data_IF_681552466051
#
_entry.id   IF_681552466051
#
_cell.length_a   1.000
_cell.length_b   1.000
_cell.length_c   1.000
_cell.angle_alpha   90.00
_cell.angle_beta   90.00
_cell.angle_gamma   90.00
#
_symmetry.space_group_name_H-M   'P 1'
#
loop_
_entity.id
_entity.type
_entity.pdbx_description
1 polymer ?
#
# COMPACT_ATOMS: atom_id res chain seq x y z
N UNK A 1 -43.79 27.23 34.07
CA UNK A 1 -42.84 26.15 33.45
C UNK A 1 -42.81 26.48 32.14
N UNK A 2 -43.18 27.61 30.97
CA UNK A 2 -42.98 27.71 29.85
C UNK A 2 -42.22 29.20 29.55
N UNK A 3 -41.04 28.57 30.41
CA UNK A 3 -39.82 30.00 30.22
C UNK A 3 -38.56 29.26 30.25
N UNK A 4 -38.22 28.23 29.16
CA UNK A 4 -37.14 27.64 28.67
C UNK A 4 -37.12 28.06 27.61
N UNK A 5 -35.34 28.24 27.51
CA UNK A 5 -34.87 28.33 25.51
C UNK A 5 -35.03 26.98 25.31
N UNK A 6 -35.97 27.26 23.80
CA UNK A 6 -36.24 26.21 23.13
C UNK A 6 -34.76 25.80 22.81
N UNK A 7 -34.89 24.60 22.64
CA UNK A 7 -33.26 24.22 21.27
C UNK A 7 -33.57 24.84 20.32
N UNK A 8 -34.69 24.99 19.64
CA UNK A 8 -34.56 26.18 18.55
C UNK A 8 -34.12 27.25 18.20
N UNK A 9 -34.14 27.82 19.53
CA UNK A 9 -34.08 29.27 19.85
C UNK A 9 -32.37 29.54 20.37
N UNK A 10 -31.29 27.89 20.32
CA UNK A 10 -30.18 28.43 20.50
C UNK A 10 -29.04 28.40 19.58
N UNK A 11 -29.76 27.58 18.07
CA UNK A 11 -29.48 27.85 16.54
C UNK A 11 -29.64 28.32 15.75
N UNK A 12 -28.59 28.91 14.87
CA UNK A 12 -29.53 29.52 14.12
C UNK A 12 -30.32 29.46 12.80
N UNK A 13 -31.11 29.98 12.82
CA UNK A 13 -31.83 29.25 11.35
C UNK A 13 -31.64 28.53 10.42
N UNK A 14 -31.76 27.18 9.81
CA UNK A 14 -31.52 26.42 9.09
C UNK A 14 -31.89 27.11 7.92
N UNK A 15 -31.03 27.27 6.60
CA UNK A 15 -32.02 27.42 5.09
C UNK A 15 -31.44 26.33 4.34
N UNK A 16 -32.23 25.70 2.86
CA UNK A 16 -31.79 25.15 1.72
C UNK A 16 -30.13 25.03 1.70
N UNK A 17 -29.26 25.99 1.37
CA UNK A 17 -27.97 26.22 1.23
C UNK A 17 -27.19 25.17 2.62
N UNK A 18 -27.57 25.48 4.05
CA UNK A 18 -27.09 24.44 4.89
C UNK A 18 -27.55 23.38 5.03
N UNK A 19 -28.63 22.99 4.39
CA UNK A 19 -29.13 21.29 4.37
C UNK A 19 -27.79 21.33 3.27
N UNK A 20 -27.93 21.25 2.06
CA UNK A 20 -27.33 21.27 1.11
C UNK A 20 -25.50 20.74 1.35
N UNK A 21 -25.14 21.83 2.25
CA UNK A 21 -23.95 21.88 2.59
C UNK A 21 -23.66 20.37 3.48
N UNK A 22 -24.63 19.68 4.81
CA UNK A 22 -24.94 19.08 5.36
C UNK A 22 -24.69 17.49 4.30
N UNK A 23 -25.69 17.51 3.34
CA UNK A 23 -25.24 16.31 2.46
C UNK A 23 -24.00 16.26 1.98
N UNK A 24 -24.02 17.10 1.08
CA UNK A 24 -22.41 17.02 0.61
C UNK A 24 -21.16 16.63 1.48
N UNK A 25 -21.26 17.19 2.80
CA UNK A 25 -20.21 16.61 3.79
C UNK A 25 -20.56 15.08 4.60
N UNK A 26 -21.44 14.75 4.80
CA UNK A 26 -21.62 13.53 5.02
C UNK A 26 -22.26 12.64 3.90
N UNK A 27 -22.51 12.60 3.09
CA UNK A 27 -23.10 11.76 2.19
C UNK A 27 -21.98 11.45 1.05
N UNK A 28 -22.11 12.74 0.12
CA UNK A 28 -21.43 12.99 -1.25
C UNK A 28 -19.89 12.92 -1.18
N UNK A 29 -18.91 13.50 0.05
CA UNK A 29 -17.51 13.21 0.52
C UNK A 29 -17.15 11.85 0.39
N UNK A 30 -17.84 11.48 1.29
CA UNK A 30 -17.39 9.64 1.71
C UNK A 30 -17.24 8.88 0.44
N UNK A 31 -18.59 9.45 -0.40
CA UNK A 31 -18.77 8.55 -1.84
C UNK A 31 -17.76 8.56 -2.98
N UNK A 32 -17.53 9.94 -2.92
CA UNK A 32 -16.21 10.16 -4.08
C UNK A 32 -15.26 10.01 -3.04
N UNK A 33 -14.63 10.09 -2.10
CA UNK A 33 -13.21 9.73 -1.29
C UNK A 33 -13.14 8.14 -1.86
N UNK A 34 -14.34 7.13 -1.10
CA UNK A 34 -14.31 5.98 -1.24
C UNK A 34 -14.32 5.60 -2.95
N UNK A 35 -14.74 6.19 -4.18
CA UNK A 35 -14.34 5.70 -5.14
C UNK A 35 -12.99 5.79 -5.53
N UNK A 36 -12.04 7.05 -5.17
CA UNK A 36 -11.24 7.69 -5.56
C UNK A 36 -10.24 6.52 -4.79
N UNK A 37 -10.46 6.28 -3.43
CA UNK A 37 -9.28 5.30 -2.45
C UNK A 37 -9.19 3.47 -3.06
N UNK A 38 -10.60 3.48 -3.83
CA UNK A 38 -10.53 2.04 -4.43
C UNK A 38 -10.52 2.26 -5.80
N UNK A 39 -9.90 3.02 -6.29
CA UNK A 39 -9.32 3.45 -8.09
C UNK A 39 -7.85 3.19 -7.55
N UNK A 40 -7.40 4.26 -6.47
CA UNK A 40 -5.69 4.12 -6.35
C UNK A 40 -5.45 2.73 -5.60
N UNK A 41 -6.34 1.95 -4.52
CA UNK A 41 -6.24 0.81 -4.41
C UNK A 41 -5.51 -0.13 -5.54
N UNK A 42 -6.49 -0.32 -6.55
CA UNK A 42 -6.16 -1.41 -7.87
C UNK A 42 -4.47 -0.54 -8.31
N UNK A 43 -4.59 0.95 -8.38
CA UNK A 43 -2.93 0.80 -8.87
C UNK A 43 -2.24 0.55 -8.20
N UNK A 44 -2.12 0.49 -6.35
CA UNK A 44 -1.23 0.13 -5.76
C UNK A 44 -0.81 -1.70 -6.27
N UNK A 45 -2.30 -2.38 -6.21
CA UNK A 45 -1.95 -3.86 -6.88
C UNK A 45 -1.34 -3.82 -7.89
N UNK A 46 -1.49 -3.20 -9.17
CA UNK A 46 -0.96 -2.96 -10.60
C UNK A 46 0.67 -2.45 -10.04
N UNK A 47 1.35 -2.13 -9.19
CA UNK A 47 2.43 -1.61 -9.24
C UNK A 47 3.39 -2.58 -8.38
N UNK A 48 2.14 -3.47 -7.53
CA UNK A 48 3.02 -4.62 -6.32
C UNK A 48 2.97 -5.92 -7.13
N UNK A 49 2.26 -6.01 -8.23
CA UNK A 49 1.94 -7.06 -9.29
C UNK A 49 3.30 -6.92 -10.41
N UNK A 50 3.41 -5.53 -10.60
CA UNK A 50 4.37 -4.88 -11.67
C UNK A 50 5.27 -5.58 -11.02
N UNK A 51 6.20 -5.40 -9.60
CA UNK A 51 7.25 -5.89 -9.05
C UNK A 51 7.48 -7.36 -9.14
N UNK A 52 6.39 -8.57 -8.80
CA UNK A 52 6.54 -9.52 -8.89
C UNK A 52 6.92 -10.46 -10.28
N UNK A 53 6.34 -9.54 -11.28
CA UNK A 53 6.05 -9.92 -12.53
C UNK A 53 6.49 -9.71 -13.59
N UNK A 54 6.75 -7.85 -13.89
CA UNK A 54 7.42 -7.46 -14.85
C UNK A 54 9.10 -7.31 -14.34
N UNK A 55 9.08 -6.83 -13.64
CA UNK A 55 10.52 -6.28 -12.90
C UNK A 55 11.63 -8.20 -13.25
N UNK A 56 11.21 -9.00 -12.56
CA UNK A 56 12.15 -10.57 -12.93
C UNK A 56 11.99 -10.86 -14.47
N UNK A 57 11.13 -10.73 -14.73
CA UNK A 57 10.95 -10.73 -16.86
C UNK A 57 12.03 -9.67 -17.21
N UNK A 58 12.00 -8.33 -16.96
CA UNK A 58 13.39 -7.65 -16.97
C UNK A 58 14.37 -8.24 -17.05
N UNK A 59 14.85 -9.00 -15.83
CA UNK A 59 16.14 -8.89 -15.40
C UNK A 59 16.49 -10.62 -16.25
N UNK A 60 15.37 -11.23 -16.16
CA UNK A 60 16.03 -12.41 -16.77
C UNK A 60 16.00 -12.15 -18.51
N UNK A 61 15.80 -11.06 -19.20
CA UNK A 61 15.63 -10.92 -20.33
C UNK A 61 17.02 -10.40 -20.77
N UNK A 62 17.24 -9.71 -19.71
CA UNK A 62 18.27 -8.48 -19.97
C UNK A 62 19.99 -9.66 -19.71
N UNK A 63 19.95 -10.40 -18.56
CA UNK A 63 20.50 -11.40 -18.32
C UNK A 63 20.55 -12.73 -19.87
N UNK A 64 19.47 -13.36 -20.62
CA UNK A 64 19.23 -13.48 -21.34
C UNK A 64 20.21 -13.41 -22.54
N UNK A 65 19.81 -11.71 -22.95
CA UNK A 65 20.26 -10.97 -24.22
C UNK A 65 22.39 -10.89 -23.82
N UNK A 66 22.65 -10.78 -22.83
CA UNK A 66 24.22 -11.09 -22.35
C UNK A 66 24.84 -12.40 -22.97
N UNK A 67 24.13 -13.46 -22.15
CA UNK A 67 24.42 -15.19 -22.64
C UNK A 67 24.26 -15.07 -23.92
N UNK A 68 23.28 -14.48 -25.07
CA UNK A 68 23.12 -14.53 -26.21
C UNK A 68 24.30 -14.16 -27.17
N UNK A 69 24.59 -12.67 -26.88
CA UNK A 69 25.26 -11.94 -27.78
C UNK A 69 26.81 -12.02 -27.25
N UNK A 70 27.02 -12.28 -25.87
CA UNK A 70 28.24 -12.65 -25.43
C UNK A 70 29.12 -11.14 -25.77
N UNK A 71 28.17 -9.87 -25.19
CA UNK A 71 29.08 -8.75 -25.69
C UNK A 71 28.45 -8.08 -23.96
N UNK A 72 29.10 -7.60 -23.02
CA UNK A 72 28.44 -6.51 -21.84
C UNK A 72 28.31 -5.32 -22.34
N UNK A 73 26.84 -5.00 -23.30
CA UNK A 73 26.66 -3.75 -23.36
C UNK A 73 25.87 -2.80 -22.23
N UNK A 74 26.60 -1.54 -22.06
CA UNK A 74 26.14 -1.33 -20.87
C UNK A 74 24.86 -1.19 -20.65
N UNK A 75 24.61 -1.69 -19.19
CA UNK A 75 22.65 -2.02 -18.59
C UNK A 75 22.11 -0.15 -19.22
N UNK A 76 20.73 -0.39 -19.20
CA UNK A 76 20.05 1.41 -19.26
C UNK A 76 20.05 1.54 -18.08
N UNK A 77 19.16 3.01 -17.80
CA UNK A 77 19.12 3.04 -16.35
C UNK A 77 18.02 2.90 -15.58
N UNK A 78 16.90 2.18 -16.11
CA UNK A 78 15.80 1.31 -16.12
C UNK A 78 16.31 -0.07 -15.76
N UNK A 79 16.96 -0.44 -16.73
CA UNK A 79 17.38 -1.56 -15.87
C UNK A 79 18.44 -1.76 -14.70
N UNK A 80 19.73 -1.12 -14.40
CA UNK A 80 20.15 -0.72 -13.20
C UNK A 80 18.88 -0.49 -12.36
N UNK A 81 18.34 0.45 -12.25
CA UNK A 81 17.41 0.63 -10.99
C UNK A 81 16.42 -0.61 -11.10
N UNK A 82 16.11 -1.43 -11.87
CA UNK A 82 15.27 -2.79 -11.67
C UNK A 82 16.53 -3.82 -10.54
N UNK A 83 17.32 -3.47 -11.20
CA UNK A 83 18.70 -4.27 -10.40
C UNK A 83 18.87 -3.68 -8.87
N UNK A 84 18.45 -2.81 -8.89
CA UNK A 84 18.72 -2.15 -7.34
C UNK A 84 17.78 -2.90 -6.55
N UNK A 85 16.46 -2.56 -7.08
CA UNK A 85 15.50 -3.24 -6.80
C UNK A 85 15.08 -4.45 -6.34
N UNK A 86 15.89 -5.33 -7.15
CA UNK A 86 15.53 -6.40 -6.93
C UNK A 86 16.68 -6.83 -5.74
N UNK A 87 17.53 -6.17 -5.29
CA UNK A 87 18.71 -6.66 -4.17
C UNK A 87 17.83 -6.15 -3.05
N UNK A 88 17.15 -4.95 -3.00
CA UNK A 88 16.47 -4.46 -2.02
C UNK A 88 15.71 -5.82 -1.75
N UNK A 89 14.62 -6.08 -2.57
CA UNK A 89 13.76 -7.31 -2.10
C UNK A 89 14.42 -8.44 -1.55
N UNK A 90 15.38 -9.10 -2.17
CA UNK A 90 15.99 -10.05 -2.38
C UNK A 90 16.54 -10.29 -0.53
N UNK A 91 17.24 -9.23 -0.51
CA UNK A 91 18.18 -8.88 0.94
C UNK A 91 17.01 -8.68 1.69
N UNK A 92 15.83 -7.82 1.27
CA UNK A 92 14.81 -7.81 2.59
C UNK A 92 13.84 -9.07 2.52
N UNK A 93 13.60 -9.77 1.96
CA UNK A 93 13.55 -11.39 2.06
C UNK A 93 13.49 -11.71 3.01
N UNK A 94 15.63 -12.26 2.43
CA UNK A 94 16.35 -13.01 3.16
C UNK A 94 16.43 -12.55 4.61
N UNK A 95 16.51 -11.39 4.72
CA UNK A 95 16.61 -10.64 6.74
C UNK A 95 15.28 -10.99 7.21
N UNK A 96 14.09 -11.46 6.39
CA UNK A 96 12.75 -11.37 7.08
C UNK A 96 12.55 -12.40 7.59
N UNK A 97 13.19 -13.52 6.29
CA UNK A 97 13.19 -15.45 6.89
C UNK A 97 13.90 -15.66 7.92
N UNK A 98 14.99 -15.06 8.48
CA UNK A 98 16.16 -15.48 9.48
C UNK A 98 15.19 -14.98 10.99
N UNK A 99 13.99 -14.24 10.92
CA UNK A 99 13.38 -13.77 11.94
C UNK A 99 12.58 -14.75 12.05
N UNK A 100 12.49 -15.51 14.22
CA UNK A 100 11.44 -16.06 14.09
C UNK A 100 10.14 -15.38 14.58
N UNK A 101 9.51 -15.93 13.90
CA UNK A 101 7.57 -15.21 13.92
C UNK A 101 7.07 -15.33 15.16
N UNK A 102 7.41 -16.94 15.73
CA UNK A 102 7.04 -17.52 16.95
C UNK A 102 7.32 -16.18 18.38
N UNK A 103 8.39 -15.94 18.09
CA UNK A 103 9.05 -15.07 18.88
C UNK A 103 8.83 -13.82 19.31
N UNK A 104 8.46 -12.91 17.99
CA UNK A 104 7.51 -12.07 18.68
C UNK A 104 6.40 -11.80 18.67
N UNK A 105 5.39 -12.82 18.39
CA UNK A 105 4.19 -13.37 18.49
C UNK A 105 4.35 -13.41 20.01
N UNK A 106 5.17 -14.74 20.66
CA UNK A 106 5.31 -14.53 22.20
C UNK A 106 5.27 -13.19 22.79
N UNK A 107 5.93 -12.48 22.30
CA UNK A 107 6.32 -11.28 22.88
C UNK A 107 5.22 -10.17 23.08
N UNK A 108 4.58 -10.16 21.69
CA UNK A 108 3.04 -9.80 21.68
C UNK A 108 2.12 -9.69 22.57
N UNK A 109 2.18 -11.04 22.61
CA UNK A 109 1.00 -11.75 23.10
C UNK A 109 1.07 -11.71 25.05
N UNK A 110 2.27 -11.50 24.87
CA UNK A 110 2.61 -11.26 26.70
C UNK A 110 2.47 -9.82 27.14
N UNK A 111 1.76 -9.18 26.02
CA UNK A 111 1.79 -7.62 26.70
C UNK A 111 0.05 -7.68 27.25
N UNK A 112 0.07 -6.91 27.71
CA UNK A 112 -1.58 -6.46 28.20
C UNK A 112 -2.34 -5.46 27.04
N UNK A 113 -3.51 -5.06 26.87
CA UNK A 113 -4.49 -4.93 25.68
C UNK A 113 -3.89 -3.41 25.43
N UNK A 114 -4.01 -2.82 26.52
CA UNK A 114 -3.61 -1.35 26.91
C UNK A 114 -2.16 -1.10 26.09
N UNK A 115 -1.26 -2.04 26.87
CA UNK A 115 0.06 -1.62 25.99
C UNK A 115 0.31 -2.09 24.45
N UNK A 116 -0.36 -2.98 23.87
CA UNK A 116 -0.31 -3.83 22.34
C UNK A 116 -1.07 -2.36 21.53
N UNK A 117 -2.31 -1.19 21.55
CA UNK A 117 -2.52 -0.55 20.93
C UNK A 117 -1.40 0.49 20.89
N UNK A 118 -0.66 0.87 22.17
CA UNK A 118 0.54 1.93 22.01
C UNK A 118 1.30 1.44 21.01
N UNK A 119 1.84 0.20 21.10
CA UNK A 119 2.34 -0.12 20.11
C UNK A 119 2.13 -0.59 18.79
N UNK A 120 1.02 -0.98 18.72
CA UNK A 120 0.33 -0.44 17.05
C UNK A 120 0.42 0.45 16.31
N UNK A 121 -0.19 1.74 17.43
CA UNK A 121 -0.07 3.26 16.87
C UNK A 121 1.28 3.62 16.95
N UNK A 122 2.34 3.25 17.40
CA UNK A 122 4.08 3.52 16.95
C UNK A 122 4.27 3.14 15.90
N UNK A 123 4.08 1.89 15.74
CA UNK A 123 4.50 1.03 14.74
C UNK A 123 3.91 1.84 13.24
N UNK A 124 2.85 2.37 13.36
CA UNK A 124 1.84 3.60 11.98
C UNK A 124 2.48 4.56 12.17
N UNK A 125 2.96 5.26 12.97
CA UNK A 125 4.11 6.37 13.11
C UNK A 125 5.16 5.71 12.35
N UNK A 126 5.63 5.08 12.45
CA UNK A 126 6.98 4.45 12.15
C UNK A 126 7.13 3.99 10.70
N UNK A 127 5.91 3.27 10.10
CA UNK A 127 5.08 3.13 8.48
C UNK A 127 5.22 4.56 7.79
N UNK A 128 4.28 5.39 8.25
CA UNK A 128 4.45 6.53 7.67
C UNK A 128 5.82 7.42 7.87
N UNK A 129 6.66 7.49 8.26
CA UNK A 129 7.96 7.88 8.37
C UNK A 129 8.58 7.06 7.43
N UNK A 130 8.56 5.93 7.68
CA UNK A 130 9.23 4.89 6.58
C UNK A 130 8.96 5.05 4.79
N UNK A 131 7.49 4.88 4.60
CA UNK A 131 6.98 5.34 3.70
C UNK A 131 7.45 6.88 2.75
N UNK A 132 7.47 8.14 3.77
CA UNK A 132 7.79 9.29 3.09
C UNK A 132 9.59 9.43 3.24
N UNK A 133 10.33 8.53 3.69
CA UNK A 133 11.72 8.49 3.76
C UNK A 133 12.35 7.92 2.38
N UNK A 134 11.43 6.45 2.32
CA UNK A 134 11.55 5.33 1.54
C UNK A 134 11.46 6.07 -0.08
N UNK A 135 10.66 7.21 -0.45
CA UNK A 135 11.00 7.54 -1.34
C UNK A 135 11.94 8.46 -1.54
N UNK A 136 12.40 8.76 -0.93
CA UNK A 136 13.69 9.82 -1.04
C UNK A 136 14.85 9.15 -1.91
N UNK A 137 15.19 7.79 -0.98
CA UNK A 137 15.85 6.99 -0.88
C UNK A 137 15.85 6.46 -2.21
N UNK A 138 14.40 6.07 -2.71
CA UNK A 138 14.72 5.30 -4.27
C UNK A 138 14.74 6.73 -5.27
N UNK A 139 14.51 7.49 -4.79
CA UNK A 139 14.86 8.50 -6.17
C UNK A 139 16.19 8.51 -5.55
N UNK A 140 16.67 9.12 -5.00
CA UNK A 140 18.10 9.33 -4.86
C UNK A 140 19.21 8.06 -5.75
N UNK A 141 18.77 6.45 -5.32
CA UNK A 141 19.18 5.66 -5.71
C UNK A 141 19.20 5.55 -7.50
N UNK A 142 18.00 5.85 -7.47
CA UNK A 142 17.28 5.88 -9.62
C UNK A 142 18.14 6.95 -10.16
N UNK A 143 18.68 7.98 -9.47
CA UNK A 143 19.48 8.98 -10.15
C UNK A 143 20.95 8.85 -10.33
N UNK A 144 21.20 8.30 -9.21
CA UNK A 144 22.53 7.35 -9.11
C UNK A 144 22.97 6.01 -9.95
N UNK A 145 21.84 5.68 -10.36
CA UNK A 145 21.58 4.75 -11.55
C UNK A 145 21.72 5.24 -12.94
N UNK A 146 20.81 6.27 -13.15
CA UNK A 146 20.89 7.16 -14.60
C UNK A 146 22.59 7.71 -14.65
N UNK A 147 22.65 7.91 -13.65
CA UNK A 147 24.24 8.65 -13.41
C UNK A 147 25.12 7.66 -14.14
N UNK A 148 25.39 6.31 -13.19
CA UNK A 148 25.91 5.09 -13.97
C UNK A 148 25.83 4.81 -15.32
N UNK A 149 24.25 4.96 -16.00
CA UNK A 149 24.12 4.28 -17.01
C UNK A 149 24.79 5.75 -18.14
N UNK A 150 25.05 6.98 -18.07
CA UNK A 150 25.52 8.55 -19.33
C UNK A 150 26.75 8.03 -18.77
N UNK A 151 27.48 7.75 -17.53
CA UNK A 151 28.55 8.36 -17.59
C UNK A 151 29.93 7.93 -18.77
N UNK A 152 30.88 8.56 -18.23
CA UNK A 152 32.07 8.67 -19.42
C UNK A 152 32.84 7.39 -18.42
N UNK A 153 33.94 6.65 -19.54
CA UNK A 153 34.65 5.66 -18.87
C UNK A 153 35.63 5.81 -17.80
N UNK A 154 36.17 7.26 -17.62
CA UNK A 154 37.07 7.76 -16.63
C UNK A 154 36.48 7.71 -15.47
N UNK A 155 34.98 8.08 -15.43
CA UNK A 155 34.06 8.07 -13.76
C UNK A 155 33.56 6.89 -13.38
N UNK A 156 33.35 5.90 -14.28
CA UNK A 156 32.71 4.62 -13.90
C UNK A 156 32.62 4.14 -12.51
N UNK A 157 33.82 4.12 -11.85
CA UNK A 157 34.26 3.69 -11.02
C UNK A 157 33.57 4.32 -9.71
N UNK A 158 33.41 5.75 -9.90
CA UNK A 158 32.72 6.41 -8.81
C UNK A 158 31.56 6.34 -8.60
N UNK A 159 31.25 6.37 -10.14
CA UNK A 159 28.89 6.09 -10.14
C UNK A 159 28.89 4.94 -9.54
N UNK A 160 29.93 3.74 -9.74
CA UNK A 160 29.60 2.51 -9.36
C UNK A 160 29.69 2.55 -7.83
N UNK A 161 30.84 3.03 -7.29
CA UNK A 161 30.61 3.42 -5.88
C UNK A 161 29.43 3.94 -5.47
N UNK A 162 29.30 5.03 -5.71
CA UNK A 162 27.96 5.82 -5.54
C UNK A 162 26.35 4.79 -5.75
N UNK A 163 26.52 4.59 -6.16
CA UNK A 163 25.01 3.34 -6.69
C UNK A 163 25.13 2.06 -5.63
N UNK A 164 26.45 1.74 -5.16
CA UNK A 164 26.51 0.86 -3.92
C UNK A 164 26.29 1.28 -2.91
N UNK A 165 26.86 2.60 -2.48
CA UNK A 165 26.33 3.15 -1.37
C UNK A 165 24.80 3.44 -1.12
N UNK A 166 24.38 4.01 -2.39
CA UNK A 166 22.84 4.39 -2.01
C UNK A 166 22.03 3.45 -2.32
N UNK A 167 22.33 2.15 -2.74
CA UNK A 167 21.59 0.51 -2.79
C UNK A 167 21.82 0.42 -1.44
N UNK A 168 22.97 0.41 -0.40
CA UNK A 168 23.38 -0.06 0.80
C UNK A 168 21.56 0.67 1.68
N UNK A 169 21.84 2.01 1.78
CA UNK A 169 21.11 2.95 2.07
C UNK A 169 19.66 2.62 2.32
N UNK A 170 19.52 1.70 0.75
CA UNK A 170 18.42 1.27 0.61
C UNK A 170 18.39 0.22 0.43
N UNK A 171 18.76 -0.82 1.22
CA UNK A 171 18.74 -1.87 1.47
C UNK A 171 18.51 -1.69 3.08
N UNK A 172 19.34 -1.06 3.37
CA UNK A 172 18.84 -0.56 5.26
C UNK A 172 17.40 -0.04 5.40
N UNK A 173 17.17 0.70 4.72
CA UNK A 173 15.69 1.48 5.09
C UNK A 173 14.61 0.49 4.74
N UNK A 174 14.73 -0.21 3.18
CA UNK A 174 13.45 -1.24 3.74
C UNK A 174 13.59 -2.47 4.21
N UNK A 175 14.59 -2.75 4.99
CA UNK A 175 14.71 -3.98 5.36
C UNK A 175 14.03 -3.27 7.07
N UNK A 176 14.45 -1.89 7.33
CA UNK A 176 14.07 -1.69 8.63
C UNK A 176 11.82 -1.65 8.41
N UNK A 177 11.55 -0.87 7.08
CA UNK A 177 10.58 -1.03 7.15
C UNK A 177 9.68 -2.26 6.59
N UNK A 178 10.06 -2.44 6.26
CA UNK A 178 9.71 -4.30 5.46
C UNK A 178 9.50 -4.76 7.33
N UNK A 179 10.49 -4.56 8.28
CA UNK A 179 10.22 -5.02 10.04
C UNK A 179 8.92 -4.86 10.49
N UNK A 180 8.60 -3.06 10.12
CA UNK A 180 7.93 -2.24 11.50
C UNK A 180 6.15 -3.42 10.75
N UNK A 181 6.18 -3.06 9.02
CA UNK A 181 5.28 -3.64 8.69
C UNK A 181 4.69 -4.91 9.12
N UNK A 182 6.05 -6.10 9.81
CA UNK A 182 5.61 -7.17 9.68
C UNK A 182 5.38 -7.49 11.33
N UNK A 183 6.08 -6.43 12.00
CA UNK A 183 5.57 -6.15 13.67
C UNK A 183 4.01 -5.80 13.51
N UNK A 184 3.75 -4.96 12.98
CA UNK A 184 2.24 -4.71 12.54
C UNK A 184 0.91 -5.64 12.42
N UNK A 185 1.37 -6.56 11.26
CA UNK A 185 0.87 -8.00 10.90
C UNK A 185 1.15 -8.39 12.11
N UNK A 186 1.83 -9.02 13.10
CA UNK A 186 1.70 -9.86 13.69
C UNK A 186 0.99 -9.32 15.19
N UNK A 187 1.05 -8.09 15.39
CA UNK A 187 0.30 -7.36 16.25
C UNK A 187 -1.54 -7.46 15.98
N UNK A 188 -1.60 -7.23 14.69
CA UNK A 188 -2.96 -7.44 13.97
C UNK A 188 -3.59 -8.94 14.32
N UNK A 189 -2.51 -9.38 14.14
CA UNK A 189 -2.69 -11.44 13.70
C UNK A 189 -3.53 -11.54 15.50
N UNK A 190 -2.35 -11.12 16.47
CA UNK A 190 -2.78 -11.68 17.62
C UNK A 190 -4.06 -10.67 18.47
N UNK A 191 -4.31 -9.56 17.97
CA UNK A 191 -5.74 -9.04 17.92
C UNK A 191 -6.81 -9.95 17.63
N UNK A 192 -6.28 -10.33 17.04
CA UNK A 192 -7.90 -10.98 15.75
C UNK A 192 -7.83 -12.58 16.28
N UNK A 193 -6.74 -12.91 16.63
CA UNK A 193 -6.48 -14.19 17.21
C UNK A 193 -7.16 -14.38 18.89
N UNK A 194 -7.20 -13.30 19.63
CA UNK A 194 -7.71 -13.13 21.00
C UNK A 194 -8.83 -12.84 21.40
N UNK A 195 -9.13 -14.04 22.19
CA UNK A 195 -10.60 -13.86 22.98
C UNK A 195 -11.26 -12.65 23.55
N UNK A 196 -10.42 -11.68 23.46
CA UNK A 196 -11.14 -10.38 24.19
C UNK A 196 -11.66 -9.95 22.95
N UNK A 197 -11.81 -8.62 23.55
CA UNK A 197 -12.51 -7.28 22.52
C UNK A 197 -10.94 -6.58 22.27
N UNK A 198 -9.94 -7.04 22.22
CA UNK A 198 -8.32 -6.54 22.01
C UNK A 198 -8.47 -5.84 20.48
N UNK A 199 -8.73 -6.58 19.23
CA UNK A 199 -9.42 -6.36 17.82
C UNK A 199 -10.47 -5.03 18.00
N UNK A 200 -11.19 -4.62 18.75
CA UNK A 200 -12.35 -4.27 19.56
C UNK A 200 -11.73 -2.71 19.38
N UNK A 201 -10.53 -2.86 20.76
CA UNK A 201 -10.14 -1.82 21.26
C UNK A 201 -8.86 -1.41 20.77
N UNK A 202 -8.40 -2.06 19.93
CA UNK A 202 -7.30 -1.58 18.61
C UNK A 202 -7.54 -0.55 17.82
N UNK A 203 -9.07 -1.15 16.86
CA UNK A 203 -9.31 -0.61 16.30
C UNK A 203 -10.08 0.79 16.61
N UNK A 204 -11.18 0.93 17.44
CA UNK A 204 -11.35 2.33 18.37
C UNK A 204 -10.42 3.22 18.56
N UNK A 205 -9.21 2.82 19.25
CA UNK A 205 -7.93 3.08 19.70
C UNK A 205 -7.03 3.93 18.22
N UNK A 206 -7.17 3.08 17.68
CA UNK A 206 -6.33 3.54 16.14
C UNK A 206 -7.28 4.58 15.82
N UNK A 207 -8.64 4.81 15.31
CA UNK A 207 -9.39 5.10 14.52
C UNK A 207 -9.58 6.96 15.29
N UNK A 208 -9.65 6.47 16.88
CA UNK A 208 -9.64 7.76 17.71
C UNK A 208 -8.53 8.59 17.34
N UNK A 209 -7.22 7.72 17.44
CA UNK A 209 -5.99 8.68 17.08
C UNK A 209 -5.87 9.55 15.83
N UNK A 210 -6.51 8.94 14.70
CA UNK A 210 -6.67 9.40 13.16
C UNK A 210 -7.21 10.43 13.37
N UNK A 211 -8.96 10.21 14.02
CA UNK A 211 -9.71 11.46 13.91
C UNK A 211 -9.09 12.88 14.79
N UNK A 212 -8.67 12.35 15.72
CA UNK A 212 -7.89 13.67 16.47
C UNK A 212 -6.78 14.20 15.76
N UNK A 213 -6.16 13.49 15.54
CA UNK A 213 -4.75 13.56 14.23
C UNK A 213 -4.77 14.83 13.72
N UNK A 214 -5.81 14.09 12.53
CA UNK A 214 -6.18 14.75 11.64
C UNK A 214 -7.68 15.74 11.33
N UNK A 215 -8.69 15.73 11.82
CA UNK A 215 -9.65 16.48 11.46
C UNK A 215 -9.93 17.94 12.03
N UNK A 216 -8.76 18.22 12.93
CA UNK A 216 -8.67 19.73 13.18
C UNK A 216 -8.01 20.35 12.92
N UNK A 217 -6.95 19.94 12.15
CA UNK A 217 -6.22 20.68 10.91
C UNK A 217 -6.56 21.27 9.94
N UNK A 218 -5.74 22.10 9.76
CA UNK A 218 -5.90 23.30 8.48
C UNK A 218 -5.33 22.76 7.37
N UNK A 219 -6.02 22.25 6.58
CA UNK A 219 -5.47 21.47 4.74
C UNK A 219 -5.23 21.85 3.80
N UNK A 220 -4.66 22.24 2.93
CA UNK A 220 -4.73 23.32 1.77
C UNK A 220 -5.33 21.93 0.78
N UNK A 221 -6.06 21.93 -0.51
CA UNK A 221 -6.30 20.78 -1.35
C UNK A 221 -5.47 19.94 -1.85
N UNK A 222 -4.12 20.56 -1.89
CA UNK A 222 -2.94 20.01 -2.18
C UNK A 222 -2.13 18.57 -0.99
N UNK A 223 -2.64 19.49 0.24
CA UNK A 223 -2.25 18.27 1.65
C UNK A 223 -3.34 17.35 1.64
N UNK A 224 -4.46 17.68 0.85
CA UNK A 224 -5.94 16.24 1.17
C UNK A 224 -5.26 15.61 0.10
N UNK A 225 -4.92 15.84 -1.48
CA UNK A 225 -4.92 14.90 -2.30
C UNK A 225 -3.42 13.83 -1.72
N UNK A 226 -2.33 14.45 -0.81
CA UNK A 226 -1.86 13.45 -0.42
C UNK A 226 -2.09 12.60 0.81
N UNK A 227 -2.85 13.22 1.54
CA UNK A 227 -3.51 12.32 2.51
C UNK A 227 -4.11 11.33 2.11
N UNK A 228 -5.24 11.55 1.11
CA UNK A 228 -5.98 10.27 0.21
C UNK A 228 -5.15 9.46 -0.52
N UNK A 229 -3.81 9.71 -1.12
CA UNK A 229 -2.42 8.81 -1.33
C UNK A 229 -2.36 8.15 0.01
N UNK A 230 -2.06 8.52 0.83
CA UNK A 230 -1.66 7.72 2.06
C UNK A 230 -2.61 6.58 2.55
N UNK A 231 -4.07 7.55 2.53
CA UNK A 231 -5.22 6.73 3.15
C UNK A 231 -5.31 5.37 2.09
N UNK A 232 -5.04 5.23 1.21
CA UNK A 232 -5.07 4.30 -0.28
C UNK A 232 -4.02 3.19 0.05
N UNK A 233 -2.59 3.56 0.30
CA UNK A 233 -1.45 2.73 0.64
C UNK A 233 -1.40 2.65 2.16
N UNK A 234 -2.41 2.73 2.95
CA UNK A 234 -2.85 2.30 4.29
C UNK A 234 -3.60 0.82 4.08
N UNK A 235 -4.56 1.16 3.01
CA UNK A 235 -5.81 0.16 3.04
C UNK A 235 -5.04 -1.04 2.61
N UNK A 236 -3.66 -0.62 1.57
CA UNK A 236 -3.29 -1.43 0.88
C UNK A 236 -2.39 -2.90 1.62
N UNK A 237 -1.69 -1.60 2.58
CA UNK A 237 -1.27 -2.23 3.80
C UNK A 237 -1.61 -3.88 4.79
N UNK A 238 -3.15 -2.85 5.26
CA UNK A 238 -4.24 -3.24 6.46
C UNK A 238 -3.97 -4.91 4.98
N UNK A 239 -4.47 -4.82 3.98
CA UNK A 239 -4.90 -6.20 2.92
C UNK A 239 -3.51 -7.38 3.47
N UNK A 240 -1.67 -6.52 2.71
CA UNK A 240 -1.01 -7.49 3.01
C UNK A 240 -1.11 -8.19 4.31
N UNK A 241 -1.13 -7.12 5.65
CA UNK A 241 -1.56 -7.68 7.18
C UNK A 241 -2.35 -8.72 7.24
N UNK A 242 -3.84 -8.52 6.44
CA UNK A 242 -4.69 -9.62 6.66
C UNK A 242 -4.56 -11.08 6.05
N UNK A 243 -3.32 -10.41 4.61
CA UNK A 243 -2.98 -12.04 3.90
C UNK A 243 -1.98 -12.75 5.04
N UNK A 244 -1.31 -11.85 5.90
CA UNK A 244 -0.50 -12.65 6.61
C UNK A 244 -1.40 -13.45 7.80
N UNK A 245 -2.47 -12.59 8.11
CA UNK A 245 -2.82 -13.31 9.24
C UNK A 245 -3.92 -14.95 8.55
N UNK A 246 -4.42 -15.06 7.20
CA UNK A 246 -5.19 -15.42 6.87
C UNK A 246 -3.86 -16.91 6.66
N UNK A 247 -2.86 -16.29 5.95
CA UNK A 247 -1.73 -17.53 5.45
C UNK A 247 -1.10 -18.19 7.10
N UNK A 248 -1.04 -17.06 8.76
CA UNK A 248 -1.18 -17.95 9.86
C UNK A 248 -2.42 -18.73 10.14
N UNK A 249 -3.13 -18.53 9.82
CA UNK A 249 -4.43 -19.57 10.23
C UNK A 249 -4.63 -20.44 9.20
N UNK A 250 -4.05 -20.83 8.24
CA UNK A 250 -3.74 -21.72 7.10
C UNK A 250 -2.64 -23.08 7.81
N UNK A 251 -1.43 -22.53 7.98
CA UNK A 251 -0.50 -23.15 8.97
C UNK A 251 -0.79 -23.41 10.27
N UNK A 252 -1.34 -22.91 11.62
CA UNK A 252 -1.19 -22.93 12.53
C UNK A 252 -2.65 -23.06 13.26
N UNK A 253 -3.60 -22.51 12.68
CA UNK A 253 -4.87 -22.78 12.95
C UNK A 253 -5.99 -24.49 13.51
N UNK A 254 -6.08 -25.00 14.36
CA UNK A 254 -6.77 -25.88 14.73
C UNK A 254 -8.81 -25.78 14.53
N UNK A 255 -8.89 -26.64 13.68
CA UNK A 255 -10.58 -26.60 13.88
C UNK A 255 -10.83 -25.74 12.69
N UNK A 256 -12.42 -25.25 12.91
CA UNK A 256 -12.91 -24.22 11.32
C UNK A 256 -12.77 -22.69 12.04
N UNK A 257 -12.09 -22.11 11.20
CA UNK A 257 -11.41 -20.88 11.10
C UNK A 257 -11.57 -19.90 10.54
N UNK A 258 -12.01 -20.35 9.58
CA UNK A 258 -12.42 -19.40 8.29
C UNK A 258 -13.44 -18.29 8.05
N UNK A 259 -14.65 -19.36 8.72
CA UNK A 259 -15.56 -18.25 9.12
C UNK A 259 -15.62 -16.99 9.89
N UNK A 260 -14.74 -17.17 11.11
CA UNK A 260 -14.17 -16.20 12.16
C UNK A 260 -13.27 -15.17 11.67
N UNK A 261 -12.11 -16.04 10.39
CA UNK A 261 -11.30 -14.99 9.78
C UNK A 261 -12.13 -14.07 8.83
N UNK A 262 -12.88 -14.89 7.90
CA UNK A 262 -13.88 -13.88 7.32
C UNK A 262 -14.46 -12.67 7.90
N UNK A 263 -15.19 -13.02 9.03
CA UNK A 263 -15.68 -12.03 9.80
C UNK A 263 -14.74 -10.70 10.50
N UNK A 264 -14.19 -11.41 10.83
CA UNK A 264 -12.71 -10.11 12.04
C UNK A 264 -11.92 -9.31 10.36
N UNK A 265 -11.91 -10.14 9.43
CA UNK A 265 -11.23 -9.35 8.14
C UNK A 265 -11.95 -8.44 8.13
N UNK A 266 -13.51 -8.75 7.67
CA UNK A 266 -14.34 -7.76 6.99
C UNK A 266 -14.55 -6.89 8.63
N UNK A 267 -14.77 -7.00 9.71
CA UNK A 267 -14.61 -6.18 10.46
C UNK A 267 -13.96 -5.17 10.68
N UNK A 268 -12.35 -5.21 10.41
CA UNK A 268 -10.83 -4.73 10.19
C UNK A 268 -11.57 -3.63 8.96
N UNK A 269 -11.52 -4.30 7.96
CA UNK A 269 -12.17 -3.11 6.60
C UNK A 269 -13.29 -2.67 6.86
N UNK A 270 -14.08 -2.85 7.45
CA UNK A 270 -15.55 -2.01 7.62
C UNK A 270 -15.16 -0.53 8.58
N UNK A 271 -14.37 -1.09 9.53
CA UNK A 271 -14.10 0.10 10.65
C UNK A 271 -13.33 1.03 9.61
N UNK A 272 -11.96 0.46 9.11
CA UNK A 272 -10.95 1.67 8.17
C UNK A 272 -12.13 2.19 7.19
N UNK A 273 -12.75 2.10 6.31
CA UNK A 273 -13.76 2.37 5.44
C UNK A 273 -14.98 3.47 5.95
N UNK A 274 -15.33 3.25 7.57
CA UNK A 274 -15.97 3.95 8.17
C UNK A 274 -15.69 5.32 8.95
N UNK A 275 -14.20 5.00 9.37
CA UNK A 275 -13.09 6.06 9.81
C UNK A 275 -12.95 7.00 8.54
N UNK A 276 -12.16 6.38 7.69
CA UNK A 276 -11.93 7.39 6.17
C UNK A 276 -13.30 8.06 5.97
N UNK A 277 -14.54 7.41 5.71
CA UNK A 277 -15.79 8.65 5.45
C UNK A 277 -15.67 9.26 6.36
N UNK A 278 -15.65 9.69 8.22
CA UNK A 278 -15.42 10.34 8.80
C UNK A 278 -14.46 11.21 8.90
N UNK A 279 -13.06 10.93 8.80
CA UNK A 279 -12.39 11.42 8.48
C UNK A 279 -12.40 13.03 7.43
N UNK A 280 -12.88 12.47 6.15
CA UNK A 280 -12.55 12.83 5.27
C UNK A 280 -14.18 14.01 5.18
N UNK A 281 -15.02 13.33 5.94
CA UNK A 281 -16.49 14.36 5.68
C UNK A 281 -16.17 15.45 6.68
N UNK A 282 -15.22 15.54 8.19
CA UNK A 282 -14.49 16.54 8.63
C UNK A 282 -14.04 17.74 8.54
N UNK A 283 -12.78 16.83 7.69
CA UNK A 283 -12.06 17.69 7.40
C UNK A 283 -12.59 18.31 6.13
N UNK A 284 -13.24 18.45 5.32
CA UNK A 284 -14.17 18.22 3.71
C UNK A 284 -14.87 20.13 4.86
N UNK A 285 -15.46 19.42 5.83
CA UNK A 285 -16.28 20.26 6.56
C UNK A 285 -15.57 21.72 6.95
N UNK A 286 -14.89 21.27 8.02
CA UNK A 286 -13.75 22.16 8.89
C UNK A 286 -12.99 23.22 7.43
N UNK A 287 -12.63 22.62 6.30
CA UNK A 287 -11.75 23.18 5.33
C UNK A 287 -12.37 23.95 4.32
N UNK A 288 -14.10 23.84 4.38
CA UNK A 288 -15.25 24.24 3.50
C UNK A 288 -14.26 23.65 1.95
N UNK A 289 -13.93 22.58 1.83
CA UNK A 289 -13.58 21.60 0.70
C UNK A 289 -14.66 21.09 0.12
N UNK A 290 -14.64 21.28 -1.22
CA UNK A 290 -15.93 20.66 -1.94
C UNK A 290 -15.91 19.15 -2.23
N UNK A 291 -16.98 18.89 -2.44
CA UNK A 291 -16.72 17.33 -2.42
C UNK A 291 -16.50 17.12 -4.43
N UNK A 292 -16.18 18.05 -5.32
CA UNK A 292 -15.98 18.19 -6.61
C UNK A 292 -14.48 17.72 -6.62
N UNK A 293 -13.49 18.29 -5.39
CA UNK A 293 -12.07 17.97 -5.03
C UNK A 293 -11.78 16.61 -5.26
N UNK A 294 -12.32 15.75 -4.72
CA UNK A 294 -12.14 14.58 -4.85
C UNK A 294 -12.49 13.78 -6.16
N UNK A 295 -13.10 14.28 -6.89
CA UNK A 295 -13.41 13.80 -8.30
C UNK A 295 -12.48 14.74 -9.28
N UNK A 296 -11.61 15.34 -9.06
CA UNK A 296 -10.84 16.20 -9.56
C UNK A 296 -9.56 15.56 -9.34
N UNK A 297 -9.30 14.87 -8.28
CA UNK A 297 -7.80 13.90 -7.69
C UNK A 297 -8.40 12.49 -8.60
N UNK A 298 -9.28 12.00 -8.52
CA UNK A 298 -9.77 10.73 -9.46
C UNK A 298 -9.33 10.80 -10.87
N UNK A 299 -9.45 12.53 -11.17
CA UNK A 299 -9.48 12.63 -13.01
C UNK A 299 -7.84 12.30 -12.61
N UNK A 300 -6.96 13.11 -11.97
CA UNK A 300 -5.83 13.19 -12.38
C UNK A 300 -4.98 12.12 -12.53
N UNK A 301 -5.78 10.88 -11.61
CA UNK A 301 -5.32 9.61 -10.94
C UNK A 301 -5.26 8.71 -12.11
N UNK A 302 -6.60 9.29 -13.32
CA UNK A 302 -7.03 8.68 -13.86
C UNK A 302 -6.10 8.64 -15.36
N UNK A 303 -5.80 10.09 -15.47
CA UNK A 303 -4.46 11.03 -16.96
C UNK A 303 -3.35 9.75 -16.16
N UNK A 304 -3.29 9.81 -15.12
CA UNK A 304 -2.13 8.96 -14.74
C UNK A 304 -1.70 7.98 -15.12
N UNK A 305 -3.20 7.24 -15.20
CA UNK A 305 -3.05 5.61 -15.45
C UNK A 305 -3.11 5.60 -17.17
N UNK A 306 -3.08 6.45 -17.71
CA UNK A 306 -3.25 6.47 -19.19
C UNK A 306 -2.37 7.31 -20.07
N UNK A 307 -1.25 7.31 -19.16
CA UNK A 307 0.05 8.11 -19.21
C UNK A 307 0.06 9.45 -20.31
N UNK A 308 -1.40 10.07 -19.96
CA UNK A 308 -1.80 11.50 -20.75
C UNK A 308 -1.42 12.49 -20.09
N UNK A 309 -0.47 12.35 -19.01
CA UNK A 309 -0.03 13.85 -18.40
C UNK A 309 0.87 14.86 -19.10
N UNK A 310 0.89 15.92 -19.24
CA UNK A 310 1.77 17.10 -19.41
C UNK A 310 3.15 16.88 -18.19
N UNK A 311 4.05 17.28 -19.05
CA UNK A 311 5.87 16.83 -18.20
C UNK A 311 5.83 17.29 -16.77
N UNK A 312 4.81 17.55 -16.09
CA UNK A 312 5.12 18.19 -14.84
C UNK A 312 4.33 17.24 -14.05
N UNK A 313 5.43 16.68 -13.61
CA UNK A 313 5.52 15.12 -13.03
C UNK A 313 5.23 15.04 -11.70
N UNK A 314 4.27 16.34 -11.05
CA UNK A 314 4.29 17.01 -9.20
C UNK A 314 3.72 16.08 -7.99
N UNK A 315 2.93 15.48 -8.58
CA UNK A 315 1.83 15.24 -7.91
C UNK A 315 1.34 13.36 -8.74
N UNK A 316 2.26 12.17 -8.23
CA UNK A 316 2.11 10.64 -8.49
C UNK A 316 1.58 9.98 -7.62
N UNK A 317 0.70 9.38 -7.74
CA UNK A 317 0.36 8.10 -6.73
C UNK A 317 2.05 7.75 -6.43
N UNK A 318 2.96 7.67 -5.79
CA UNK A 318 4.03 6.81 -5.80
C UNK A 318 4.06 5.90 -4.63
N UNK A 319 3.30 4.91 -4.75
CA UNK A 319 3.43 3.76 -4.28
C UNK A 319 4.79 2.37 -4.59
N UNK A 320 5.33 2.80 -3.30
CA UNK A 320 6.83 1.60 -2.95
C UNK A 320 6.15 0.02 -2.75
N UNK A 321 6.12 -0.95 -3.36
CA UNK A 321 5.78 -1.96 -3.57
C UNK A 321 6.41 -3.36 -2.26
N UNK A 322 8.00 -2.24 -2.09
CA UNK A 322 9.18 -3.68 -1.83
C UNK A 322 8.69 -3.90 -0.45
N UNK A 323 8.91 -3.15 0.75
CA UNK A 323 8.20 -3.18 1.63
C UNK A 323 7.29 -4.28 2.13
N UNK A 324 5.97 -4.09 1.47
CA UNK A 324 5.09 -4.64 1.78
C UNK A 324 4.76 -6.54 0.94
N UNK A 325 6.13 -6.10 -0.70
CA UNK A 325 6.36 -7.34 -0.75
C UNK A 325 7.18 -8.36 -0.32
N UNK A 326 8.51 -7.92 0.38
CA UNK A 326 9.18 -8.52 1.34
C UNK A 326 8.10 -9.97 2.47
N UNK A 327 7.05 -8.72 2.58
CA UNK A 327 5.98 -9.10 4.31
C UNK A 327 4.95 -10.17 3.65
N UNK A 328 4.64 -10.17 2.10
CA UNK A 328 3.73 -11.20 1.59
C UNK A 328 5.05 -12.56 0.86
N UNK A 329 5.78 -12.03 0.40
CA UNK A 329 6.98 -13.41 0.69
C UNK A 329 7.09 -14.14 1.51
N UNK A 330 7.43 -12.97 2.61
CA UNK A 330 7.99 -14.24 3.69
C UNK A 330 6.86 -15.04 4.30
N UNK A 331 5.69 -14.30 4.07
CA UNK A 331 4.40 -15.33 4.71
C UNK A 331 3.83 -16.06 3.54
N UNK A 332 3.67 -16.56 2.36
CA UNK A 332 3.24 -17.45 1.63
C UNK A 332 4.44 -18.25 1.58
N UNK A 333 5.93 -17.61 1.50
CA UNK A 333 7.11 -19.20 2.06
C UNK A 333 6.87 -19.94 2.30
N UNK A 334 6.04 -20.13 3.79
CA UNK A 334 5.88 -21.44 4.50
C UNK A 334 4.44 -22.23 4.04
N UNK A 335 3.65 -21.21 3.57
CA UNK A 335 2.45 -22.16 2.65
C UNK A 335 2.69 -22.44 1.70
N UNK A 336 3.77 -22.36 0.68
CA UNK A 336 3.99 -22.93 -0.46
C UNK A 336 4.89 -24.27 -0.40
N UNK A 337 5.48 -24.49 0.99
CA UNK A 337 6.83 -24.80 1.33
C UNK A 337 5.35 -26.04 1.95
N UNK A 338 4.48 -26.11 2.57
CA UNK A 338 3.41 -27.75 2.96
C UNK A 338 2.94 -28.11 1.59
N UNK A 339 2.39 -27.62 0.17
CA UNK A 339 2.34 -27.78 -0.77
C UNK A 339 3.33 -28.74 -1.93
N UNK A 340 4.54 -28.69 -1.27
CA UNK A 340 5.26 -29.69 -1.80
C UNK A 340 4.99 -31.11 -0.94
N UNK A 341 5.32 -32.38 -2.46
CA UNK A 341 5.22 -32.87 -1.81
C UNK A 341 6.72 -33.77 -1.49
N UNK A 342 6.47 -34.99 -0.26
CA UNK A 342 7.66 -35.08 -0.08
C UNK A 342 8.50 -36.13 -0.96
N UNK A 343 9.79 -36.07 -1.33
CA UNK A 343 10.10 -36.88 -2.28
C UNK A 343 12.08 -36.26 -2.19
N UNK A 344 12.55 -37.25 -3.30
CA UNK A 344 14.44 -37.06 -3.51
C UNK A 344 14.10 -35.83 -3.78
N UNK A 345 15.66 -35.38 -3.75
CA UNK A 345 15.93 -33.85 -3.73
C UNK A 345 15.95 -33.30 -5.27
N UNK A 346 15.82 -33.99 -6.06
CA UNK A 346 15.77 -33.94 -7.77
C UNK A 346 14.06 -33.76 -8.10
N UNK A 347 13.27 -35.07 -7.40
CA UNK A 347 12.12 -34.57 -7.39
C UNK A 347 11.74 -32.94 -6.53
N UNK A 348 11.60 -32.66 -5.57
CA UNK A 348 11.61 -31.77 -4.50
C UNK A 348 11.89 -30.40 -5.61
N UNK A 349 13.00 -30.37 -6.41
CA UNK A 349 13.25 -29.32 -7.57
C UNK A 349 12.38 -28.96 -8.35
N UNK A 350 11.71 -30.43 -9.15
CA UNK A 350 11.56 -30.21 -10.19
C UNK A 350 9.53 -29.67 -9.77
N UNK A 351 9.35 -30.03 -8.54
CA UNK A 351 7.87 -29.07 -7.96
C UNK A 351 8.26 -27.77 -7.41
N UNK A 352 9.00 -27.50 -7.33
CA UNK A 352 9.46 -26.20 -6.79
C UNK A 352 9.65 -25.63 -8.58
N UNK A 353 10.07 -25.89 -9.57
CA UNK A 353 9.90 -24.94 -10.60
C UNK A 353 9.01 -25.02 -11.16
N UNK A 354 7.75 -26.08 -10.72
CA UNK A 354 6.60 -26.37 -11.78
C UNK A 354 5.70 -25.66 -11.06
N UNK A 355 5.81 -25.17 -9.84
CA UNK A 355 5.05 -24.23 -9.19
C UNK A 355 5.35 -23.13 -8.79
N UNK A 356 6.79 -22.82 -9.08
CA UNK A 356 6.51 -20.88 -9.38
C UNK A 356 6.93 -20.94 -10.57
N UNK A 357 6.90 -21.53 -11.68
CA UNK A 357 6.29 -21.06 -12.63
C UNK A 357 4.66 -21.28 -13.09
N UNK A 358 3.85 -21.74 -12.43
CA UNK A 358 2.39 -22.05 -12.72
C UNK A 358 1.61 -20.64 -12.07
N UNK A 359 2.82 -20.37 -10.67
CA UNK A 359 2.27 -19.06 -9.95
C UNK A 359 3.08 -17.56 -10.53
N UNK A 360 3.56 -17.69 -11.19
CA UNK A 360 4.20 -16.78 -11.96
C UNK A 360 3.44 -16.46 -13.53
N UNK A 361 3.16 -17.25 -13.88
CA UNK A 361 2.05 -17.35 -14.95
C UNK A 361 0.51 -16.46 -14.44
N UNK A 362 0.33 -17.03 -12.97
CA UNK A 362 -1.77 -16.97 -12.64
C UNK A 362 -0.99 -15.47 -12.59
N UNK A 363 -0.03 -14.94 -11.41
CA UNK A 363 0.67 -13.71 -11.03
C UNK A 363 0.46 -12.82 -12.54
N UNK A 364 1.30 -13.45 -13.97
CA UNK A 364 1.22 -12.22 -14.24
C UNK A 364 -0.45 -12.07 -15.27
N UNK A 365 -1.01 -13.41 -15.56
CA UNK A 365 -2.63 -13.04 -15.78
C UNK A 365 -3.12 -12.28 -15.08
N UNK A 366 -3.23 -12.49 -13.63
CA UNK A 366 -4.05 -11.47 -13.07
C UNK A 366 -3.13 -9.58 -12.77
N UNK A 367 -2.21 -9.95 -13.18
CA UNK A 367 -1.11 -8.06 -13.39
C UNK A 367 -2.57 -7.58 -15.02
N UNK A 368 -2.12 -8.52 -16.11
CA UNK A 368 -2.62 -8.21 -17.23
C UNK A 368 -4.28 -7.77 -16.72
N UNK A 369 -4.49 -8.58 -16.21
CA UNK A 369 -6.54 -8.23 -16.30
C UNK A 369 -6.36 -7.21 -15.41
N UNK A 370 -6.20 -6.63 -14.12
CA UNK A 370 -6.13 -5.51 -13.09
C UNK A 370 -5.77 -4.27 -14.09
N UNK A 371 -4.66 -4.71 -15.08
CA UNK A 371 -4.20 -3.33 -15.90
C UNK A 371 -5.04 -3.12 -16.97
N UNK A 372 -5.62 -3.80 -17.74
CA UNK A 372 -6.78 -3.64 -18.69
C UNK A 372 -8.08 -3.12 -17.69
N UNK A 373 -8.54 -4.03 -16.63
CA UNK A 373 -10.00 -3.31 -15.61
C UNK A 373 -9.45 -1.25 -15.37
N UNK A 374 -8.28 -1.55 -14.88
CA UNK A 374 -7.53 0.14 -14.15
C UNK A 374 -7.74 1.20 -15.57
N UNK A 375 -7.19 0.27 -16.98
CA UNK A 375 -7.49 1.84 -18.04
C UNK A 375 -9.02 2.07 -18.47
N UNK A 376 -9.27 0.94 -18.46
CA UNK A 376 -10.93 0.19 -18.67
C UNK A 376 -11.61 1.34 -18.14
N UNK A 377 -11.49 1.17 -16.82
CA UNK A 377 -12.25 1.92 -15.63
C UNK A 377 -11.66 3.97 -15.83
N UNK A 378 -10.30 4.08 -16.10
CA UNK A 378 -10.09 5.67 -16.43
C UNK A 378 -10.69 6.06 -17.79
N UNK A 379 -10.40 5.23 -18.68
CA UNK A 379 -10.80 6.16 -20.10
C UNK A 379 -12.48 6.08 -19.92
N UNK A 380 -13.34 5.23 -19.42
CA UNK A 380 -14.92 5.19 -18.84
C UNK A 380 -15.04 6.59 -18.43
N UNK A 381 -14.41 7.09 -17.18
CA UNK A 381 -14.20 7.89 -16.41
C UNK A 381 -14.04 9.55 -16.72
N UNK A 382 -12.84 9.11 -17.87
CA UNK A 382 -12.61 10.48 -18.42
C UNK A 382 -13.92 10.95 -19.22
N UNK A 383 -14.28 10.03 -20.07
CA UNK A 383 -15.12 10.19 -21.18
C UNK A 383 -16.29 10.61 -20.06
N UNK A 384 -16.99 10.19 -19.50
CA UNK A 384 -17.97 10.50 -18.49
C UNK A 384 -17.32 12.06 -18.39
N UNK A 385 -16.76 12.39 -17.41
CA UNK A 385 -16.11 13.64 -17.00
C UNK A 385 -16.45 14.91 -18.45
N UNK A 386 -15.72 14.90 -19.62
CA UNK A 386 -15.65 15.14 -20.77
C UNK A 386 -16.92 15.52 -21.46
N UNK A 387 -18.06 14.69 -21.52
CA UNK A 387 -19.38 14.74 -21.45
C UNK A 387 -19.92 15.58 -20.26
N UNK A 388 -19.88 15.36 -19.34
CA UNK A 388 -20.42 16.44 -18.27
C UNK A 388 -20.15 17.29 -18.01
N UNK A 389 -18.79 18.01 -19.01
CA UNK A 389 -18.11 19.32 -18.85
C UNK A 389 -19.14 19.84 -20.65
N UNK A 390 -19.34 19.28 -21.13
CA UNK A 390 -19.73 19.73 -22.48
C UNK A 390 -21.49 19.86 -22.17
N UNK A 391 -22.04 19.45 -21.23
CA UNK A 391 -23.55 19.63 -21.23
C UNK A 391 -23.98 21.09 -19.89
N UNK A 392 -22.29 21.12 -19.55
CA UNK A 392 -23.01 22.26 -18.38
C UNK A 392 -22.11 23.36 -18.90
N UNK A 393 -21.46 23.94 -20.22
CA UNK A 393 -20.75 25.06 -21.53
C UNK A 393 -22.54 25.07 -22.31
#
# INVERSE_FOLDING_TARGET
MYSGNSLRSTIAVGNDKKRQRVYNTMFHVPWRCERLIVAGFFVCLDSFLSLLTIMPARIVMTVWRILKTRQFLRPNAADLSDYGCFVVLALGVASLQMIDISLIYHVIRGQGTIKLYVVYNVLEIFDKLCQSFGEDVLQVLFNSAEGLSTCSTDRVTFELLRFLLDGAIAVLAFVVHSFVLLAQAITLSTCIIAHNNALLALLVSNNFAEIKSNVFKKVSKENLHNLVYYDIIERFHITAFLLFVLAQNILEAEGPWFDSFLINASYVFMCEVLIDAIKHSFLAKFNEIKPVAYSEFLEDLSKQILNEQPDDRQKDLTFIPLAPACVVIRVLTPVYATLLPAGPFIWRIFWILLWSVLTYFMLAIFKILVGLILRCLATWYINLRLTRKQHAD
#
